data_IF_222287023538
#
_entry.id   IF_222287023538
#
_cell.length_a   1.000
_cell.length_b   1.000
_cell.length_c   1.000
_cell.angle_alpha   90.00
_cell.angle_beta   90.00
_cell.angle_gamma   90.00
#
_symmetry.space_group_name_H-M   'P 1'
#
loop_
_entity.id
_entity.type
_entity.pdbx_description
1 polymer ?
#
# COMPACT_ATOMS: atom_id res chain seq x y z
N UNK A 1 -1.73 14.46 21.91
CA UNK A 1 -2.48 12.50 22.18
C UNK A 1 -3.87 12.67 21.53
N UNK A 2 -4.19 12.26 20.60
CA UNK A 2 -5.61 11.90 20.48
C UNK A 2 -6.60 10.86 21.73
N UNK A 3 -7.47 12.01 22.56
CA UNK A 3 -7.73 11.12 23.76
C UNK A 3 -8.77 10.12 22.81
N UNK A 4 -9.02 9.09 23.90
CA UNK A 4 -10.20 7.88 23.38
C UNK A 4 -11.36 7.79 22.86
N UNK A 5 -11.60 9.35 23.27
CA UNK A 5 -12.85 10.45 22.63
C UNK A 5 -12.67 10.63 21.27
N UNK A 6 -11.46 10.97 20.76
CA UNK A 6 -11.14 11.65 19.64
C UNK A 6 -11.52 11.21 18.01
N UNK A 7 -12.32 11.65 17.31
CA UNK A 7 -13.06 10.52 16.02
C UNK A 7 -11.91 10.88 14.96
N UNK A 8 -11.52 10.31 14.52
CA UNK A 8 -10.73 9.57 13.45
C UNK A 8 -11.12 9.39 11.97
N UNK A 9 -11.35 10.26 11.59
CA UNK A 9 -11.39 9.65 9.49
C UNK A 9 -10.21 8.58 9.44
N UNK A 10 -11.10 7.76 8.37
CA UNK A 10 -10.54 6.43 7.73
C UNK A 10 -10.81 7.41 5.96
N UNK A 11 -10.31 7.14 5.09
CA UNK A 11 -10.37 7.24 3.86
C UNK A 11 -10.71 6.23 3.01
N UNK A 12 -11.53 5.53 2.46
CA UNK A 12 -11.85 4.49 1.79
C UNK A 12 -12.00 3.37 2.83
N UNK A 13 -12.37 3.51 3.49
CA UNK A 13 -12.53 2.28 4.95
C UNK A 13 -13.08 0.52 4.13
N UNK A 14 -13.54 0.68 3.10
CA UNK A 14 -13.43 -0.69 2.53
C UNK A 14 -12.58 -1.41 1.62
N UNK A 15 -11.46 -0.34 1.39
CA UNK A 15 -10.11 -0.31 1.15
C UNK A 15 -9.12 -1.51 2.03
N UNK A 16 -7.99 -2.51 1.19
CA UNK A 16 -7.48 -3.75 1.77
C UNK A 16 -6.88 -3.39 3.55
N UNK A 17 -5.82 -2.17 3.40
CA UNK A 17 -5.19 -1.41 4.36
C UNK A 17 -6.55 -1.15 5.45
N UNK A 18 -6.70 0.31 4.95
CA UNK A 18 -8.31 0.78 5.21
C UNK A 18 -8.87 -0.05 6.23
N UNK A 19 -9.31 -1.51 6.32
CA UNK A 19 -9.86 -2.23 6.73
C UNK A 19 -9.82 -2.48 8.13
N UNK A 20 -8.70 -3.13 7.99
CA UNK A 20 -7.76 -3.43 9.27
C UNK A 20 -7.24 -2.10 10.40
N UNK A 21 -6.82 -1.07 9.64
CA UNK A 21 -6.67 0.62 10.25
C UNK A 21 -7.83 0.75 10.83
N UNK A 22 -9.38 0.39 10.37
CA UNK A 22 -10.66 0.98 11.23
C UNK A 22 -10.97 -0.38 12.32
N UNK A 23 -10.65 -1.58 11.72
CA UNK A 23 -10.90 -2.52 12.88
C UNK A 23 -9.71 -2.40 14.18
N UNK A 24 -8.71 -2.28 13.98
CA UNK A 24 -7.57 -1.90 14.86
C UNK A 24 -7.99 -0.66 15.86
N UNK A 25 -8.37 0.63 15.16
CA UNK A 25 -9.48 1.61 15.97
C UNK A 25 -10.19 1.78 16.53
N UNK A 26 -11.21 0.54 16.22
CA UNK A 26 -12.35 0.36 17.12
C UNK A 26 -11.85 -0.72 18.05
N UNK A 27 -11.22 -1.48 18.08
CA UNK A 27 -10.40 -2.59 19.39
C UNK A 27 -9.34 -1.55 20.15
N UNK A 28 -9.17 -0.35 19.73
CA UNK A 28 -8.74 0.69 20.31
C UNK A 28 -9.48 1.52 21.21
N UNK A 29 -10.40 1.59 21.22
CA UNK A 29 -11.88 2.31 21.51
C UNK A 29 -12.49 3.56 20.97
N UNK A 30 -11.49 4.20 19.57
CA UNK A 30 -11.41 5.06 19.04
C UNK A 30 -13.04 5.31 18.51
N UNK A 31 -13.46 6.44 18.40
CA UNK A 31 -14.62 6.64 17.28
C UNK A 31 -13.89 6.76 15.81
N UNK A 32 -14.74 6.19 15.39
CA UNK A 32 -14.00 6.07 13.43
C UNK A 32 -15.24 6.49 12.51
N UNK A 33 -14.56 7.59 11.90
CA UNK A 33 -15.67 7.86 10.57
C UNK A 33 -15.08 7.26 9.09
N UNK A 34 -15.71 6.31 8.77
CA UNK A 34 -15.08 5.70 7.50
C UNK A 34 -15.52 6.14 6.20
N UNK A 35 -15.13 6.66 5.32
CA UNK A 35 -15.90 7.02 3.94
C UNK A 35 -15.59 6.04 3.12
N UNK A 36 -16.46 5.67 2.59
CA UNK A 36 -17.18 4.92 1.60
C UNK A 36 -18.12 5.70 -0.07
N UNK A 37 -17.31 5.08 -1.34
CA UNK A 37 -17.76 5.67 -2.47
C UNK A 37 -19.67 5.74 -2.22
N UNK A 38 -20.05 4.22 -1.98
CA UNK A 38 -21.21 4.01 -1.86
C UNK A 38 -21.94 3.31 -0.71
N UNK A 39 -22.88 4.00 0.09
CA UNK A 39 -23.61 3.16 1.13
C UNK A 39 -24.62 2.24 0.72
N UNK A 40 -25.11 2.11 -0.66
CA UNK A 40 -25.96 1.37 -1.41
C UNK A 40 -25.43 -0.17 -1.59
N UNK A 41 -23.97 -0.69 -1.04
CA UNK A 41 -23.14 -1.36 -1.49
C UNK A 41 -23.37 -2.54 -0.32
N UNK A 42 -24.29 -3.22 0.31
CA UNK A 42 -24.49 -3.95 1.82
C UNK A 42 -23.33 -4.82 1.90
N UNK A 43 -23.14 -6.04 0.61
CA UNK A 43 -21.94 -6.89 0.61
C UNK A 43 -20.56 -6.31 0.85
N UNK A 44 -20.41 -4.87 0.33
CA UNK A 44 -18.82 -4.24 0.72
C UNK A 44 -18.83 -3.48 2.55
N UNK A 45 -20.10 -3.57 2.50
CA UNK A 45 -20.06 -2.69 4.08
C UNK A 45 -20.40 -3.66 5.17
N UNK A 46 -21.05 -4.91 5.08
CA UNK A 46 -21.39 -5.79 5.97
C UNK A 46 -19.96 -6.35 7.03
N UNK A 47 -19.32 -6.94 6.46
CA UNK A 47 -17.66 -6.95 7.55
C UNK A 47 -17.33 -5.66 7.76
N UNK A 48 -17.43 -4.31 7.57
CA UNK A 48 -17.43 -3.40 8.61
C UNK A 48 -18.00 -3.21 9.84
N UNK A 49 -19.37 -3.40 9.28
CA UNK A 49 -20.12 -3.50 10.21
C UNK A 49 -20.59 -4.74 11.36
N UNK A 50 -19.92 -5.43 11.23
CA UNK A 50 -19.57 -6.61 11.91
C UNK A 50 -18.89 -6.59 12.93
N UNK A 51 -17.74 -5.90 12.79
CA UNK A 51 -16.80 -5.76 13.61
C UNK A 51 -16.96 -5.62 15.23
N UNK A 52 -16.39 -5.79 16.28
CA UNK A 52 -16.20 -5.63 17.26
C UNK A 52 -16.07 -4.00 17.49
N UNK A 53 -17.13 -3.76 18.40
CA UNK A 53 -16.61 -2.23 18.39
C UNK A 53 -17.31 -1.22 17.67
N UNK A 54 -18.58 -1.90 16.25
CA UNK A 54 -18.80 -1.26 15.24
C UNK A 54 -19.60 -0.46 15.61
N UNK A 55 -20.44 -0.34 16.62
CA UNK A 55 -21.18 0.92 17.37
C UNK A 55 -21.02 2.30 17.56
N UNK A 56 -19.49 2.25 17.32
CA UNK A 56 -18.41 3.59 17.19
C UNK A 56 -17.75 3.48 15.85
N UNK A 57 -18.65 2.89 14.68
CA UNK A 57 -17.80 3.13 13.16
C UNK A 57 -19.21 3.78 12.69
N UNK A 58 -19.11 4.86 12.19
CA UNK A 58 -19.82 5.95 11.48
C UNK A 58 -19.34 5.66 9.72
N UNK A 59 -20.17 5.20 9.04
CA UNK A 59 -19.97 5.33 7.93
C UNK A 59 -20.62 6.27 6.76
N UNK A 60 -19.80 7.02 5.84
CA UNK A 60 -20.12 8.04 5.32
C UNK A 60 -19.45 8.08 3.95
N UNK A 61 -20.75 8.83 2.93
CA UNK A 61 -19.80 8.68 1.44
C UNK A 61 -19.58 9.60 0.97
N UNK A 62 -18.59 9.53 0.34
CA UNK A 62 -17.07 10.62 0.25
C UNK A 62 -16.47 9.75 -1.29
N UNK A 63 -16.05 10.63 -1.97
CA UNK A 63 -15.08 10.33 -3.00
C UNK A 63 -13.87 10.98 -3.44
N UNK A 64 -12.53 10.25 -3.64
CA UNK A 64 -11.21 11.36 -3.83
C UNK A 64 -11.50 11.74 -5.03
N UNK A 65 -12.58 11.27 -6.05
CA UNK A 65 -12.70 11.95 -7.54
C UNK A 65 -13.78 12.70 -7.65
N UNK A 66 -15.04 13.05 -6.36
CA UNK A 66 -15.42 14.30 -6.16
C UNK A 66 -15.39 14.58 -4.92
N UNK A 67 -15.24 15.77 -5.00
CA UNK A 67 -14.63 16.64 -3.77
C UNK A 67 -15.67 17.57 -2.94
N UNK A 68 -17.14 16.76 -3.07
CA UNK A 68 -18.13 18.10 -2.83
C UNK A 68 -18.46 18.16 -1.12
N UNK A 69 -17.95 16.76 -0.61
CA UNK A 69 -18.55 16.81 0.64
C UNK A 69 -17.06 16.79 1.60
N UNK A 70 -16.25 16.65 1.68
CA UNK A 70 -14.84 16.49 2.57
C UNK A 70 -15.07 17.17 3.72
N UNK A 71 -15.31 18.56 3.77
CA UNK A 71 -15.53 19.50 4.58
C UNK A 71 -16.45 18.67 5.83
N UNK A 72 -17.31 18.75 5.60
CA UNK A 72 -19.14 17.75 6.79
C UNK A 72 -18.15 16.48 7.12
N UNK A 73 -17.85 15.50 5.91
CA UNK A 73 -17.02 14.46 6.28
C UNK A 73 -15.83 14.89 7.21
N UNK A 74 -14.84 15.71 7.25
CA UNK A 74 -13.75 15.81 8.23
C UNK A 74 -14.41 16.89 9.41
N UNK A 75 -15.45 17.25 9.41
CA UNK A 75 -15.91 17.82 10.66
C UNK A 75 -15.55 17.35 11.92
N UNK A 76 -15.63 17.88 12.82
CA UNK A 76 -14.86 17.54 14.16
C UNK A 76 -13.43 16.14 14.15
N UNK A 77 -13.10 15.69 13.45
CA UNK A 77 -12.34 14.89 13.05
C UNK A 77 -10.85 15.47 13.74
N UNK A 78 -10.24 14.44 14.28
CA UNK A 78 -8.81 15.12 15.17
C UNK A 78 -7.80 14.64 14.22
N UNK A 79 -8.02 13.83 13.63
CA UNK A 79 -7.19 12.84 12.92
C UNK A 79 -7.14 12.45 11.39
N UNK A 80 -6.75 12.56 10.14
CA UNK A 80 -7.05 12.12 9.45
C UNK A 80 -6.01 10.86 9.14
N UNK A 81 -6.42 9.76 8.48
CA UNK A 81 -6.03 8.71 8.05
C UNK A 81 -6.28 8.72 6.95
N UNK A 82 -5.35 9.15 5.68
CA UNK A 82 -5.88 9.24 4.43
C UNK A 82 -4.42 7.94 3.39
N UNK A 83 -5.92 6.95 3.59
CA UNK A 83 -5.26 5.79 2.76
C UNK A 83 -6.08 5.59 1.56
N UNK A 84 -6.91 6.15 1.31
CA UNK A 84 -7.64 6.04 -0.34
C UNK A 84 -6.72 6.29 -0.95
N UNK A 85 -6.13 6.23 -2.39
CA UNK A 85 -5.24 6.53 -3.21
C UNK A 85 -6.29 6.08 -4.68
N UNK A 86 -6.59 6.48 -5.63
CA UNK A 86 -6.77 6.06 -6.96
C UNK A 86 -5.71 5.12 -7.52
N UNK A 87 -5.79 4.22 -6.90
CA UNK A 87 -4.11 2.90 -7.59
C UNK A 87 -4.99 2.41 -8.96
N UNK A 88 -4.61 2.68 -10.17
CA UNK A 88 -4.75 1.80 -10.93
C UNK A 88 -3.48 1.19 -11.53
N UNK A 89 -3.36 -0.03 -11.77
CA UNK A 89 -2.25 -1.28 -12.38
C UNK A 89 -2.46 -1.61 -13.83
N UNK A 90 -2.53 -0.52 -14.45
CA UNK A 90 -2.58 -0.37 -15.66
C UNK A 90 -1.41 0.10 -16.62
N UNK A 91 -1.10 -0.73 -17.47
CA UNK A 91 -0.63 -0.36 -19.57
C UNK A 91 -1.03 1.12 -19.63
N UNK A 92 -0.56 2.42 -19.84
CA UNK A 92 -1.17 3.64 -20.46
C UNK A 92 -0.59 3.54 -21.88
N UNK A 93 -1.62 4.10 -22.84
CA UNK A 93 -0.93 4.21 -23.84
C UNK A 93 -0.26 5.38 -24.28
N UNK A 94 -0.57 6.69 -23.64
CA UNK A 94 -0.42 7.84 -23.89
C UNK A 94 0.41 8.41 -22.41
N UNK A 95 1.60 9.56 -22.02
CA UNK A 95 0.86 10.29 -21.28
C UNK A 95 0.24 11.44 -20.10
N UNK A 96 -0.21 11.54 -21.40
CA UNK A 96 -1.85 11.92 -20.95
C UNK A 96 -2.86 11.53 -20.40
N UNK A 97 -3.07 9.71 -20.62
CA UNK A 97 -3.78 9.03 -20.20
C UNK A 97 -3.13 8.79 -19.05
N UNK A 98 -1.91 8.28 -18.91
CA UNK A 98 -1.51 8.08 -17.41
C UNK A 98 -1.69 9.47 -16.61
N UNK A 99 -1.35 10.84 -17.07
CA UNK A 99 -1.97 11.64 -16.26
C UNK A 99 -3.46 11.60 -15.41
N UNK A 100 -4.43 11.58 -16.80
CA UNK A 100 -5.93 11.88 -16.64
C UNK A 100 -6.77 10.91 -15.72
N UNK A 101 -5.80 9.65 -15.73
CA UNK A 101 -6.62 8.08 -15.38
C UNK A 101 -6.08 7.94 -13.63
N UNK A 102 -4.19 8.31 -13.43
CA UNK A 102 -3.70 7.95 -12.32
C UNK A 102 -3.34 9.18 -11.77
N UNK A 103 -2.46 9.97 -12.52
CA UNK A 103 -1.57 10.80 -11.46
C UNK A 103 -2.63 11.88 -11.08
N UNK A 104 -3.41 13.23 -11.95
CA UNK A 104 -3.89 13.59 -11.65
C UNK A 104 -5.19 13.21 -10.27
N UNK A 105 -5.84 12.11 -10.57
CA UNK A 105 -7.03 12.45 -9.68
C UNK A 105 -5.89 11.77 -8.18
N UNK A 106 -4.71 11.31 -8.28
CA UNK A 106 -4.23 10.62 -7.30
C UNK A 106 -3.74 12.09 -6.08
N UNK A 107 -3.54 13.09 -6.82
CA UNK A 107 -2.38 14.34 -6.01
C UNK A 107 -3.66 15.54 -6.23
N UNK A 108 -4.33 15.71 -6.98
CA UNK A 108 -5.76 16.58 -6.94
C UNK A 108 -6.66 16.47 -5.53
N UNK A 109 -7.43 14.70 -5.81
CA UNK A 109 -7.73 14.63 -4.80
C UNK A 109 -7.30 14.32 -3.27
N UNK A 110 -5.91 14.58 -3.55
CA UNK A 110 -5.05 14.80 -1.99
C UNK A 110 -5.01 16.09 -1.62
N UNK A 111 -4.63 16.70 -2.69
CA UNK A 111 -5.21 18.82 -2.63
C UNK A 111 -6.33 19.07 -2.02
N UNK A 112 -7.34 18.82 -2.49
CA UNK A 112 -9.12 19.00 -1.98
C UNK A 112 -9.53 18.68 -0.49
N UNK A 113 -9.14 17.09 -0.21
CA UNK A 113 -9.07 16.45 0.97
C UNK A 113 -7.95 17.31 2.16
N UNK A 114 -6.91 17.74 2.11
CA UNK A 114 -6.45 18.59 2.55
C UNK A 114 -6.34 19.99 3.10
N UNK A 115 -6.94 20.49 1.85
CA UNK A 115 -7.72 21.52 2.24
C UNK A 115 -8.63 21.57 2.98
N UNK A 116 -9.85 20.28 2.52
CA UNK A 116 -10.82 20.64 3.71
C UNK A 116 -10.44 19.80 5.32
N UNK A 117 -9.21 19.47 5.21
CA UNK A 117 -8.97 18.52 6.58
C UNK A 117 -8.46 20.05 6.96
N UNK A 118 -7.59 20.90 6.80
CA UNK A 118 -6.92 21.95 7.04
C UNK A 118 -8.30 23.24 7.48
N UNK A 119 -9.08 23.37 6.96
CA UNK A 119 -10.59 23.98 7.12
C UNK A 119 -11.24 23.41 8.38
N UNK A 120 -11.73 22.00 8.07
CA UNK A 120 -12.17 21.49 9.52
C UNK A 120 -11.41 21.66 10.78
N UNK A 121 -9.84 22.16 10.76
CA UNK A 121 -8.89 21.86 12.00
C UNK A 121 -8.39 20.99 12.63
N UNK A 122 -8.59 19.94 11.27
CA UNK A 122 -7.34 18.62 11.78
C UNK A 122 -6.19 18.90 12.38
N UNK A 123 -5.75 17.99 13.39
CA UNK A 123 -4.77 18.17 13.97
C UNK A 123 -3.38 17.51 13.18
N UNK A 124 -3.65 16.23 13.07
CA UNK A 124 -2.67 15.41 12.32
C UNK A 124 -3.34 14.59 11.11
N UNK A 125 -2.71 14.07 10.31
CA UNK A 125 -2.75 13.40 8.96
C UNK A 125 -1.42 12.28 8.74
N UNK A 126 -2.06 10.66 9.29
CA UNK A 126 -1.04 9.77 8.88
C UNK A 126 -1.91 9.34 6.89
N UNK A 127 -0.44 9.56 6.17
CA UNK A 127 -0.65 9.14 4.81
C UNK A 127 0.15 7.94 4.54
N UNK A 128 -0.82 6.93 4.20
CA UNK A 128 -0.56 6.13 2.70
C UNK A 128 0.52 6.32 1.51
N UNK A 129 1.31 6.40 2.14
CA UNK A 129 2.68 6.67 0.53
C UNK A 129 2.58 5.03 0.12
N UNK A 130 3.85 4.43 -0.45
CA UNK A 130 4.51 3.12 -0.55
C UNK A 130 5.90 3.41 -0.81
N UNK A 131 6.27 2.29 -1.09
CA UNK A 131 8.45 2.30 -1.30
C UNK A 131 8.35 2.50 -2.63
N UNK A 132 7.42 2.64 -3.73
CA UNK A 132 7.63 3.51 -4.98
C UNK A 132 8.08 4.95 -4.76
N UNK A 133 7.56 5.83 -3.56
CA UNK A 133 8.58 7.09 -3.47
C UNK A 133 9.47 7.56 -3.00
N UNK A 134 10.41 5.87 -2.76
CA UNK A 134 11.53 5.99 -2.24
C UNK A 134 12.42 5.18 -2.84
N UNK A 135 12.15 4.21 -4.17
CA UNK A 135 13.03 3.48 -4.94
C UNK A 135 13.31 3.88 -6.10
N UNK A 136 12.74 5.02 -6.73
CA UNK A 136 12.46 5.04 -8.48
C UNK A 136 13.61 6.42 -8.46
N UNK A 137 14.74 5.33 -8.67
CA UNK A 137 15.84 6.30 -9.36
C UNK A 137 17.08 5.57 -10.06
N UNK A 138 17.67 6.36 -11.11
CA UNK A 138 19.18 5.73 -11.53
C UNK A 138 20.35 6.57 -10.68
N UNK A 139 21.28 5.43 -10.60
CA UNK A 139 21.16 4.40 -10.30
C UNK A 139 20.36 3.87 -9.14
N UNK A 140 19.44 2.46 -8.82
CA UNK A 140 18.77 1.93 -7.83
C UNK A 140 19.63 2.05 -6.48
N UNK A 141 19.36 2.37 -5.59
CA UNK A 141 19.57 1.76 -4.20
C UNK A 141 19.53 0.89 -3.68
N UNK A 142 20.91 0.24 -2.99
CA UNK A 142 21.74 -0.70 -2.85
C UNK A 142 20.98 -1.20 -1.45
N UNK A 143 21.08 -0.10 -0.37
CA UNK A 143 20.19 0.13 0.32
C UNK A 143 18.76 0.68 0.53
N UNK A 144 17.73 0.77 1.10
CA UNK A 144 16.36 2.04 1.39
C UNK A 144 16.45 2.15 2.64
N UNK A 145 16.16 3.17 3.14
CA UNK A 145 15.65 3.81 4.61
C UNK A 145 14.82 4.69 4.13
N UNK A 146 14.29 5.50 5.59
CA UNK A 146 12.96 6.49 5.65
C UNK A 146 13.31 8.22 4.68
N UNK A 147 15.29 7.84 4.44
CA UNK A 147 15.41 8.82 4.02
C UNK A 147 15.63 8.63 2.47
N UNK A 148 15.45 7.68 1.88
CA UNK A 148 15.22 7.21 0.29
C UNK A 148 14.37 7.85 -0.13
N UNK A 149 14.73 8.49 -1.25
CA UNK A 149 13.55 9.39 -2.05
C UNK A 149 13.82 9.01 -3.68
N UNK A 150 12.32 8.74 -4.02
CA UNK A 150 12.33 8.42 -6.15
C UNK A 150 12.74 9.82 -6.46
N UNK A 151 13.25 10.05 -7.67
CA UNK A 151 13.57 10.96 -8.37
C UNK A 151 12.13 11.18 -9.25
N UNK A 152 11.53 12.76 -9.30
CA UNK A 152 10.62 12.86 -10.13
C UNK A 152 10.92 13.36 -11.65
N UNK A 153 12.50 13.48 -11.73
CA UNK A 153 12.34 13.99 -12.99
C UNK A 153 13.04 12.78 -13.77
N UNK A 154 13.71 11.89 -13.25
CA UNK A 154 14.00 10.80 -13.92
C UNK A 154 13.04 9.55 -14.04
N UNK A 155 11.96 9.58 -13.16
CA UNK A 155 10.65 9.32 -13.07
C UNK A 155 9.82 9.46 -14.43
N UNK A 156 9.81 11.03 -14.70
CA UNK A 156 9.25 11.59 -15.82
C UNK A 156 9.58 11.20 -16.53
N UNK A 157 11.16 11.39 -17.25
CA UNK A 157 11.87 10.78 -18.88
C UNK A 157 11.75 9.40 -18.54
N UNK A 158 11.09 9.00 -17.98
CA UNK A 158 10.99 7.57 -18.31
C UNK A 158 9.66 6.84 -17.95
N UNK A 159 8.88 7.56 -17.71
CA UNK A 159 7.14 7.25 -17.53
C UNK A 159 6.09 6.16 -18.41
N UNK A 160 6.54 6.25 -19.17
CA UNK A 160 5.98 5.08 -20.40
C UNK A 160 6.59 3.98 -20.44
N UNK A 161 8.19 3.83 -20.12
CA UNK A 161 8.79 3.00 -20.54
C UNK A 161 8.84 1.76 -19.75
N UNK A 162 7.71 1.60 -18.81
CA UNK A 162 7.43 0.30 -18.10
C UNK A 162 6.53 0.64 -17.36
N UNK A 163 5.52 -0.54 -17.47
CA UNK A 163 3.85 -0.31 -16.53
C UNK A 163 3.95 0.38 -15.51
N UNK A 164 4.87 -0.10 -14.50
CA UNK A 164 4.87 -0.23 -12.99
C UNK A 164 5.00 1.73 -12.79
N UNK A 165 5.97 2.73 -13.93
CA UNK A 165 6.78 3.75 -13.52
C UNK A 165 5.48 4.91 -13.15
N UNK A 166 4.49 4.82 -14.17
CA UNK A 166 3.32 6.00 -13.89
C UNK A 166 2.80 5.60 -12.21
N UNK A 167 2.84 4.40 -11.68
CA UNK A 167 2.39 4.30 -10.33
C UNK A 167 3.60 4.46 -9.49
N UNK A 168 4.65 4.69 -9.69
CA UNK A 168 6.13 5.40 -8.98
C UNK A 168 6.09 6.67 -8.99
N UNK A 169 5.79 7.38 -10.10
CA UNK A 169 5.37 8.81 -10.29
C UNK A 169 4.39 9.38 -9.57
N UNK A 170 3.11 8.78 -9.72
CA UNK A 170 1.99 9.22 -8.67
C UNK A 170 2.36 8.81 -7.45
N UNK A 171 2.88 8.09 -6.95
CA UNK A 171 3.05 7.82 -5.32
C UNK A 171 3.62 9.16 -4.81
N UNK A 172 5.09 9.05 -5.72
CA UNK A 172 6.08 9.94 -5.25
C UNK A 172 5.73 11.22 -5.48
N UNK A 173 4.73 11.82 -6.42
CA UNK A 173 4.11 13.04 -6.55
C UNK A 173 3.22 13.32 -5.37
N UNK A 174 2.30 12.69 -5.03
CA UNK A 174 1.45 12.87 -4.14
C UNK A 174 2.29 12.86 -2.61
N UNK A 175 3.05 12.13 -2.86
CA UNK A 175 3.91 12.40 -0.90
C UNK A 175 4.86 13.89 -0.95
N UNK A 176 5.04 14.55 -2.14
CA UNK A 176 5.98 15.90 -2.01
C UNK A 176 5.07 16.45 -2.33
N UNK A 177 3.72 16.61 -2.58
CA UNK A 177 2.63 17.78 -3.13
C UNK A 177 2.15 17.26 -0.81
N UNK A 178 1.83 16.43 -0.90
CA UNK A 178 1.32 16.14 0.75
C UNK A 178 2.29 16.67 1.68
N UNK A 179 3.29 16.52 1.74
CA UNK A 179 4.61 17.47 2.70
C UNK A 179 4.51 18.90 2.42
N UNK A 180 4.05 19.64 1.19
CA UNK A 180 4.29 20.83 0.87
C UNK A 180 2.84 21.03 1.40
N UNK A 181 1.87 20.54 1.34
CA UNK A 181 0.32 20.82 2.06
C UNK A 181 0.44 21.14 3.33
N UNK A 182 1.17 20.05 4.11
CA UNK A 182 1.55 19.98 5.43
C UNK A 182 2.24 21.17 6.35
N UNK A 183 2.48 21.50 5.72
CA UNK A 183 3.98 22.91 6.14
C UNK A 183 3.18 24.29 5.28
N UNK A 184 2.12 23.97 4.46
CA UNK A 184 1.54 25.06 4.24
C UNK A 184 0.47 25.57 5.60
N UNK A 185 -0.12 24.07 5.56
CA UNK A 185 -1.82 24.42 6.85
C UNK A 185 -1.37 24.33 8.03
N UNK A 186 0.14 24.20 8.50
CA UNK A 186 0.71 23.79 9.53
C UNK A 186 0.34 22.56 10.35
N UNK A 187 0.14 21.48 9.09
CA UNK A 187 -0.56 20.19 9.80
C UNK A 187 0.46 19.45 10.17
N UNK A 188 0.37 18.54 11.38
CA UNK A 188 1.10 17.43 11.71
C UNK A 188 1.02 16.47 10.49
N UNK A 189 2.23 15.89 9.96
CA UNK A 189 2.17 14.95 8.85
C UNK A 189 2.79 13.50 9.25
N UNK A 190 2.68 12.31 9.08
CA UNK A 190 3.04 11.28 9.30
C UNK A 190 2.78 10.92 7.76
N UNK A 191 4.31 9.70 6.68
CA UNK A 191 3.60 9.01 5.90
C UNK A 191 4.26 7.53 6.33
N UNK A 192 3.54 6.56 5.87
CA UNK A 192 4.01 5.02 6.13
C UNK A 192 4.10 4.10 4.39
N UNK A 193 4.98 4.30 4.38
CA UNK A 193 5.38 3.33 2.92
C UNK A 193 5.70 1.86 3.34
N UNK A 194 4.79 1.25 3.03
CA UNK A 194 4.44 -0.42 2.46
C UNK A 194 4.67 -0.86 1.59
N UNK A 195 5.72 -2.19 1.39
CA UNK A 195 6.29 -2.57 0.37
C UNK A 195 4.78 -3.24 -0.20
N UNK A 196 5.27 -4.79 -0.26
CA UNK A 196 4.03 -5.23 -1.28
C UNK A 196 3.50 -6.03 0.03
N UNK A 197 1.79 -5.40 0.22
CA UNK A 197 1.22 -5.96 1.21
C UNK A 197 0.46 -7.05 0.97
N UNK A 198 0.54 -8.09 1.87
CA UNK A 198 0.26 -9.27 2.09
C UNK A 198 -0.53 -9.57 3.06
N UNK A 199 -1.36 -11.03 3.14
CA UNK A 199 -1.95 -11.22 4.22
C UNK A 199 -3.10 -11.65 4.06
N UNK A 200 -4.36 -12.15 5.24
CA UNK A 200 -5.59 -11.86 5.09
C UNK A 200 -6.63 -11.21 4.45
N UNK A 201 -7.81 -10.96 4.50
CA UNK A 201 -8.83 -9.95 3.65
C UNK A 201 -9.77 -9.74 4.89
N UNK A 202 -10.21 -8.21 5.17
CA UNK A 202 -11.62 -8.57 5.86
C UNK A 202 -12.80 -8.23 4.48
N UNK A 203 -12.81 -7.24 3.63
CA UNK A 203 -13.61 -7.10 2.74
C UNK A 203 -13.45 -7.94 2.26
N UNK A 204 -14.87 -8.34 0.81
CA UNK A 204 -14.84 -9.58 0.34
C UNK A 204 -13.83 -9.04 -1.13
N UNK A 205 -13.46 -7.67 -1.75
CA UNK A 205 -12.66 -7.80 -2.48
C UNK A 205 -10.94 -8.18 -2.21
N UNK A 206 -10.40 -8.46 -3.62
CA UNK A 206 -8.97 -9.32 -3.46
C UNK A 206 -8.21 -7.79 -3.47
N UNK A 207 -7.36 -7.91 -2.51
CA UNK A 207 -6.45 -6.75 -3.16
C UNK A 207 -5.46 -7.21 -4.61
N UNK A 208 -4.92 -6.01 -5.02
CA UNK A 208 -3.93 -6.05 -6.41
C UNK A 208 -2.41 -7.20 -5.82
N UNK A 209 -1.90 -6.95 -4.67
CA UNK A 209 -0.72 -7.90 -4.35
C UNK A 209 -1.19 -9.42 -3.30
N UNK A 210 -2.54 -9.35 -3.35
CA UNK A 210 -2.30 -10.58 -3.43
C UNK A 210 -3.07 -11.23 -4.70
N UNK A 211 -3.43 -10.76 -5.29
CA UNK A 211 -3.58 -11.07 -6.90
C UNK A 211 -2.54 -11.52 -7.43
N UNK A 212 -1.43 -11.06 -7.17
CA UNK A 212 -0.29 -11.65 -7.77
C UNK A 212 0.66 -12.39 -7.86
N UNK A 213 0.28 -12.65 -5.98
CA UNK A 213 0.94 -13.85 -5.27
C UNK A 213 -0.48 -14.93 -6.12
N UNK A 214 -1.10 -14.90 -6.59
CA UNK A 214 -2.16 -15.71 -7.23
C UNK A 214 -1.83 -15.97 -8.66
N UNK A 215 -1.40 -15.18 -9.46
CA UNK A 215 -0.35 -14.80 -10.89
C UNK A 215 1.12 -15.21 -10.81
N UNK A 216 1.52 -15.10 -9.46
CA UNK A 216 3.04 -16.32 -9.35
C UNK A 216 2.56 -17.69 -9.21
N UNK A 217 1.69 -17.85 -8.63
CA UNK A 217 1.91 -19.52 -8.63
C UNK A 217 0.79 -19.98 -9.59
N UNK A 218 0.29 -19.42 -10.63
CA UNK A 218 -0.31 -19.73 -11.80
C UNK A 218 0.14 -19.84 -12.85
N UNK A 219 1.80 -19.17 -12.79
CA UNK A 219 2.72 -19.04 -13.41
C UNK A 219 2.58 -17.78 -14.76
N UNK A 220 1.48 -17.19 -13.86
CA UNK A 220 0.82 -15.78 -15.04
C UNK A 220 2.15 -14.83 -15.00
N UNK A 221 3.04 -14.42 -14.23
CA UNK A 221 3.90 -13.62 -13.80
C UNK A 221 3.84 -12.96 -12.39
N UNK A 222 4.56 -12.40 -12.01
CA UNK A 222 4.73 -11.66 -11.28
C UNK A 222 4.63 -9.82 -10.77
N UNK A 223 3.71 -9.11 -10.53
CA UNK A 223 3.89 -7.22 -10.33
C UNK A 223 4.41 -7.03 -11.84
N UNK A 224 3.74 -6.87 -12.33
CA UNK A 224 3.85 -5.93 -14.02
C UNK A 224 5.13 -6.83 -14.62
N UNK A 225 5.47 -7.86 -14.53
CA UNK A 225 5.82 -8.75 -14.98
C UNK A 225 5.18 -9.88 -15.56
N UNK A 226 4.41 -10.12 -16.86
CA UNK A 226 3.79 -11.44 -17.46
C UNK A 226 4.86 -12.25 -17.72
N UNK A 227 4.48 -13.76 -17.67
CA UNK A 227 5.34 -15.01 -17.73
C UNK A 227 4.59 -15.26 -18.78
N UNK A 228 4.60 -15.61 -19.61
CA UNK A 228 3.72 -16.03 -21.10
C UNK A 228 4.89 -17.56 -21.12
N UNK A 229 5.81 -18.01 -20.86
CA UNK A 229 6.56 -19.04 -20.70
C UNK A 229 6.12 -19.74 -19.33
N UNK A 230 5.60 -19.47 -18.34
CA UNK A 230 4.87 -20.07 -16.86
C UNK A 230 6.42 -20.49 -16.61
N UNK A 231 7.57 -19.57 -16.10
CA UNK A 231 8.18 -19.19 -15.11
C UNK A 231 7.90 -18.23 -14.29
N UNK A 232 9.09 -18.68 -13.01
CA UNK A 232 9.37 -17.81 -11.63
C UNK A 232 10.26 -16.97 -11.89
N UNK A 233 10.23 -15.43 -12.15
CA UNK A 233 11.56 -14.97 -12.20
C UNK A 233 12.26 -14.74 -10.91
N UNK A 234 13.68 -14.84 -11.00
CA UNK A 234 15.01 -15.14 -10.43
C UNK A 234 14.85 -13.67 -9.60
N UNK A 235 14.00 -13.39 -8.61
CA UNK A 235 14.10 -12.39 -8.03
C UNK A 235 13.83 -12.43 -6.07
N UNK A 236 14.12 -11.03 -5.71
CA UNK A 236 13.31 -11.33 -4.38
C UNK A 236 12.43 -10.23 -4.31
N UNK A 237 11.33 -10.00 -3.31
CA UNK A 237 10.67 -8.99 -3.12
C UNK A 237 10.34 -8.41 -2.24
N UNK A 238 10.17 -7.06 -1.03
CA UNK A 238 9.58 -7.14 -0.27
C UNK A 238 8.32 -7.52 0.07
N UNK A 239 8.25 -7.97 1.54
CA UNK A 239 6.91 -8.31 2.08
C UNK A 239 6.52 -7.47 3.57
N UNK A 240 5.56 -7.03 3.77
CA UNK A 240 4.59 -6.53 4.84
C UNK A 240 3.26 -7.19 5.14
N UNK A 241 2.75 -7.33 6.47
CA UNK A 241 1.58 -8.05 6.74
C UNK A 241 0.44 -6.88 6.30
N UNK A 242 -0.34 -7.06 6.23
CA UNK A 242 -1.61 -5.66 5.94
C UNK A 242 -2.01 -5.29 7.63
N UNK A 243 -1.63 -5.96 8.97
CA UNK A 243 -2.25 -6.20 9.74
C UNK A 243 -0.57 -5.03 10.29
N UNK A 244 0.45 -5.07 10.49
CA UNK A 244 1.76 -4.78 10.59
C UNK A 244 1.48 -3.10 10.39
N UNK A 245 0.98 -3.10 8.69
CA UNK A 245 0.83 -1.92 7.83
C UNK A 245 -0.11 -0.75 8.80
N UNK A 246 -1.33 -2.04 9.15
CA UNK A 246 -2.89 -1.16 10.09
C UNK A 246 -2.04 -1.06 10.85
N UNK A 247 -1.16 -1.29 12.39
CA UNK A 247 -0.69 -1.72 13.79
C UNK A 247 0.34 -0.17 13.76
N UNK A 248 1.24 0.22 11.84
CA UNK A 248 2.07 0.88 11.83
C UNK A 248 0.75 2.32 11.92
N UNK A 249 -0.07 2.37 11.28
CA UNK A 249 -0.88 4.03 11.28
C UNK A 249 -1.49 3.97 12.07
N UNK A 250 -1.61 3.33 13.25
CA UNK A 250 -2.11 3.39 14.57
C UNK A 250 -1.21 4.01 15.42
N UNK A 251 -0.12 3.31 15.48
CA UNK A 251 1.08 3.90 16.76
C UNK A 251 1.58 4.90 16.31
N UNK A 252 1.39 5.36 14.51
CA UNK A 252 2.22 6.32 14.13
C UNK A 252 1.39 7.74 14.22
N UNK A 253 -0.10 7.36 15.07
CA UNK A 253 -1.20 8.08 15.02
C UNK A 253 -1.23 8.80 16.75
N UNK A 254 -1.06 7.54 17.14
CA UNK A 254 -0.49 7.90 18.88
C UNK A 254 0.37 8.55 18.99
N UNK A 255 1.87 8.11 18.38
CA UNK A 255 2.69 8.78 19.18
C UNK A 255 3.03 10.64 18.38
N UNK A 256 3.02 11.22 19.54
CA UNK A 256 3.86 13.00 18.88
C UNK A 256 4.62 12.90 18.29
N UNK A 257 5.44 12.01 18.75
CA UNK A 257 7.06 12.47 17.95
C UNK A 257 7.34 11.76 17.04
N UNK A 258 6.18 10.89 15.86
CA UNK A 258 6.06 10.57 14.91
C UNK A 258 5.85 11.62 13.38
N UNK A 259 4.99 12.92 14.19
CA UNK A 259 5.61 14.02 13.04
C UNK A 259 6.62 14.33 12.57
N UNK A 260 6.44 14.51 10.82
CA UNK A 260 7.65 14.71 10.43
C UNK A 260 8.15 13.84 9.58
N UNK A 261 7.72 12.39 10.70
CA UNK A 261 8.39 11.19 10.09
C UNK A 261 7.84 10.48 8.75
N UNK A 262 8.77 9.88 7.89
CA UNK A 262 8.41 8.36 7.02
C UNK A 262 8.86 7.04 7.85
N UNK A 263 8.28 6.15 7.74
CA UNK A 263 8.27 4.66 8.56
C UNK A 263 8.55 4.16 6.93
N UNK A 264 9.48 3.33 6.78
CA UNK A 264 9.68 2.47 5.51
C UNK A 264 9.33 0.88 6.05
N UNK A 265 7.79 0.48 5.89
CA UNK A 265 7.30 -0.77 6.44
C UNK A 265 7.94 -1.81 5.69
N UNK A 266 8.72 -2.86 5.87
CA UNK A 266 9.13 -4.00 5.37
C UNK A 266 9.70 -5.11 6.54
N UNK A 267 9.34 -6.37 6.47
CA UNK A 267 9.72 -7.20 7.46
C UNK A 267 10.33 -8.13 6.72
N UNK A 268 10.42 -8.67 5.66
CA UNK A 268 11.09 -9.58 5.00
C UNK A 268 11.34 -9.52 3.34
N UNK A 269 12.52 -10.01 2.98
CA UNK A 269 13.05 -10.47 2.01
C UNK A 269 12.92 -11.32 1.50
N UNK A 270 11.68 -11.66 0.50
CA UNK A 270 11.63 -13.34 0.14
C UNK A 270 11.88 -13.49 -1.08
N UNK A 271 12.81 -14.37 -1.82
CA UNK A 271 12.40 -15.13 -3.12
C UNK A 271 11.35 -15.51 -3.02
N UNK A 272 10.98 -15.01 -5.19
CA UNK A 272 9.73 -15.51 -5.37
C UNK A 272 9.32 -17.22 -5.34
N UNK A 273 10.71 -17.89 -5.61
CA UNK A 273 10.38 -19.30 -5.93
C UNK A 273 10.04 -19.72 -4.25
N UNK A 274 9.91 -19.25 -3.41
CA UNK A 274 9.94 -19.64 -2.01
C UNK A 274 8.45 -19.40 -1.57
N UNK A 275 8.10 -17.71 -1.67
CA UNK A 275 6.51 -17.26 -1.61
C UNK A 275 5.73 -18.49 -2.51
N UNK A 276 5.96 -18.93 -3.89
CA UNK A 276 5.23 -19.88 -4.80
C UNK A 276 5.04 -21.22 -3.84
N UNK A 277 6.73 -21.77 -3.56
CA UNK A 277 6.33 -23.08 -2.90
C UNK A 277 5.53 -23.12 -1.27
N UNK A 278 5.54 -21.53 -0.69
CA UNK A 278 5.19 -21.87 0.43
C UNK A 278 3.73 -21.72 0.57
N UNK A 279 3.07 -20.94 -0.69
CA UNK A 279 1.83 -20.93 -1.13
C UNK A 279 1.14 -21.96 -1.07
N UNK A 280 1.99 -22.83 -2.24
CA UNK A 280 1.37 -24.05 -2.32
C UNK A 280 1.78 -24.75 -0.75
N UNK A 281 2.19 -25.44 -0.07
CA UNK A 281 2.44 -25.96 0.74
C UNK A 281 1.41 -25.67 2.12
N UNK A 282 0.71 -24.55 1.67
CA UNK A 282 -0.05 -23.68 2.65
C UNK A 282 -1.70 -24.13 2.06
N UNK A 283 -1.65 -24.43 0.91
CA UNK A 283 -2.90 -24.67 0.32
C UNK A 283 -2.90 -25.51 -0.92
N UNK A 284 -3.54 -27.17 -0.42
CA UNK A 284 -3.88 -28.09 -1.32
C UNK A 284 -4.32 -27.83 -2.28
N UNK A 285 -5.21 -26.83 -3.07
CA UNK A 285 -5.69 -27.00 -3.77
C UNK A 285 -5.10 -25.83 -4.77
N UNK A 286 -4.59 -24.79 -4.32
CA UNK A 286 -3.57 -24.42 -5.02
C UNK A 286 -2.68 -25.61 -5.56
N UNK A 287 -1.66 -26.36 -5.47
CA UNK A 287 -1.02 -27.14 -5.59
C UNK A 287 -1.81 -28.06 -6.63
N UNK A 288 -2.78 -28.55 -6.15
CA UNK A 288 -2.90 -29.36 -7.22
C UNK A 288 -4.12 -28.62 -8.48
N UNK A 289 -4.11 -27.50 -8.85
CA UNK A 289 -4.29 -26.48 -9.52
C UNK A 289 -3.16 -26.32 -10.33
N UNK A 290 -2.09 -26.11 -9.78
CA UNK A 290 -1.17 -25.32 -10.05
C UNK A 290 0.46 -25.93 -9.66
N UNK A 291 0.58 -27.02 -10.77
CA UNK A 291 2.55 -27.11 -10.59
C UNK A 291 3.62 -26.08 -10.11
N UNK A 292 4.38 -27.08 -9.93
CA UNK A 292 5.90 -25.96 -9.81
C UNK A 292 5.86 -25.95 -11.25
N UNK A 293 6.66 -24.24 -11.05
CA UNK A 293 7.09 -23.34 -12.31
C UNK A 293 8.86 -23.52 -12.14
N UNK A 294 9.46 -23.44 -13.38
CA UNK A 294 10.77 -23.41 -13.51
C UNK A 294 11.28 -21.94 -13.16
N UNK A 295 12.23 -22.21 -12.36
CA UNK A 295 13.02 -20.29 -12.16
C UNK A 295 13.06 -19.94 -13.83
N UNK A 296 13.17 -18.75 -14.10
CA UNK A 296 13.42 -17.96 -15.66
C UNK A 296 14.46 -17.60 -14.85
N UNK A 297 15.57 -18.31 -15.70
CA UNK A 297 17.39 -18.07 -15.78
C UNK A 297 17.45 -16.80 -16.80
N UNK A 298 16.79 -16.46 -17.25
CA UNK A 298 17.17 -15.23 -18.27
C UNK A 298 17.29 -14.07 -17.65
N UNK A 299 18.99 -13.21 -18.00
CA UNK A 299 18.92 -12.01 -17.18
C UNK A 299 18.40 -10.71 -17.62
N UNK A 300 16.32 -10.32 -17.25
CA UNK A 300 15.93 -8.89 -17.68
C UNK A 300 16.62 -7.61 -17.45
N UNK A 301 17.81 -7.80 -16.67
CA UNK A 301 18.30 -6.07 -16.72
C UNK A 301 18.47 -5.98 -17.89
N UNK A 302 18.14 -4.99 -18.75
CA UNK A 302 18.25 -4.19 -19.83
C UNK A 302 19.22 -3.66 -19.66
N UNK A 303 20.76 -4.04 -19.43
CA UNK A 303 21.53 -2.56 -19.01
C UNK A 303 23.12 -3.73 -19.87
N UNK A 304 23.50 -3.12 -21.01
CA UNK A 304 24.70 -3.23 -21.42
C UNK A 304 25.90 -3.19 -20.53
N UNK A 305 26.46 -4.11 -20.10
CA UNK A 305 27.55 -4.61 -19.62
C UNK A 305 28.63 -5.83 -19.53
N UNK A 306 29.06 -6.25 -20.62
CA UNK A 306 29.97 -7.29 -20.84
C UNK A 306 30.04 -8.13 -19.73
N UNK A 307 29.60 -9.50 -19.77
CA UNK A 307 30.70 -10.71 -18.76
C UNK A 307 29.51 -11.72 -18.37
N UNK A 308 30.26 -12.64 -18.90
CA UNK A 308 29.45 -14.25 -18.93
C UNK A 308 29.62 -14.51 -17.30
N UNK A 309 28.71 -13.89 -16.55
CA UNK A 309 28.41 -14.78 -15.31
C UNK A 309 26.93 -14.29 -15.37
N UNK A 310 25.77 -14.91 -15.16
CA UNK A 310 24.87 -15.05 -14.15
C UNK A 310 24.82 -15.00 -12.98
N UNK A 311 24.76 -12.91 -12.42
CA UNK A 311 24.31 -12.99 -11.57
C UNK A 311 22.98 -12.84 -10.86
N UNK A 312 22.84 -14.00 -9.87
CA UNK A 312 21.89 -14.55 -9.46
C UNK A 312 21.50 -13.46 -8.51
N UNK A 313 20.01 -13.18 -8.80
CA UNK A 313 19.29 -12.00 -7.77
C UNK A 313 19.97 -11.70 -6.62
N UNK A 314 19.75 -10.47 -5.69
CA UNK A 314 20.10 -10.69 -4.38
C UNK A 314 19.46 -9.68 -3.59
N UNK A 315 19.18 -9.67 -2.65
CA UNK A 315 17.92 -9.25 -2.01
C UNK A 315 18.54 -7.57 -1.71
N UNK A 316 17.11 -6.80 -1.69
CA UNK A 316 17.13 -5.47 -1.62
C UNK A 316 17.73 -5.16 -0.18
N UNK A 317 18.77 -4.33 0.16
CA UNK A 317 18.58 -4.13 2.26
C UNK A 317 18.32 -3.68 2.71
N UNK A 318 17.17 -3.58 3.55
CA UNK A 318 16.43 -2.39 4.22
C UNK A 318 16.97 -2.48 5.83
N UNK A 319 17.02 -0.89 5.70
CA UNK A 319 17.12 -0.25 7.14
C UNK A 319 15.73 0.22 7.71
N UNK A 320 15.07 -0.76 8.78
CA UNK A 320 13.65 -0.57 9.04
C UNK A 320 13.98 -0.19 11.04
N UNK A 321 14.91 0.49 11.58
CA UNK A 321 15.39 0.55 12.51
C UNK A 321 14.23 1.70 13.02
N UNK A 322 13.91 2.69 12.49
CA UNK A 322 13.17 3.34 12.74
C UNK A 322 11.64 2.79 13.16
N UNK A 323 10.98 2.43 12.07
CA UNK A 323 9.94 1.51 12.01
C UNK A 323 9.56 0.24 13.34
N UNK A 324 10.87 0.04 13.57
CA UNK A 324 10.88 -1.13 14.85
C UNK A 324 10.80 -0.53 15.70
N UNK A 325 11.34 0.75 16.01
CA UNK A 325 11.52 1.96 17.21
C UNK A 325 9.92 2.00 17.31
N UNK A 326 8.95 2.15 16.55
CA UNK A 326 7.63 2.17 16.33
C UNK A 326 6.69 1.20 17.33
N UNK A 327 7.31 0.23 17.85
CA UNK A 327 7.02 -0.62 18.51
C UNK A 327 5.64 -1.60 17.74
N UNK A 328 5.86 -1.70 16.16
CA UNK A 328 5.25 -2.87 15.03
C UNK A 328 5.54 -4.34 15.89
N UNK A 329 4.58 -5.55 15.79
CA UNK A 329 4.84 -6.37 16.27
C UNK A 329 5.27 -6.87 14.70
N UNK A 330 6.30 -7.79 14.28
CA UNK A 330 6.41 -8.41 13.16
C UNK A 330 5.80 -9.76 13.03
N UNK A 331 5.13 -9.82 11.89
CA UNK A 331 4.56 -11.12 11.40
C UNK A 331 5.64 -12.21 10.67
N UNK A 332 5.69 -13.47 10.99
CA UNK A 332 7.16 -14.01 9.60
C UNK A 332 6.21 -14.12 8.64
N UNK A 333 6.86 -14.07 7.89
CA UNK A 333 6.24 -14.09 6.42
C UNK A 333 5.91 -15.07 5.98
N UNK A 334 5.85 -15.94 6.57
CA UNK A 334 5.05 -17.45 6.35
C UNK A 334 3.89 -17.62 6.52
N UNK A 335 3.91 -16.84 7.59
CA UNK A 335 1.98 -16.93 8.30
C UNK A 335 1.44 -15.58 7.28
N UNK A 336 2.04 -14.99 7.10
CA UNK A 336 1.27 -13.63 6.25
C UNK A 336 0.76 -14.52 4.48
N UNK A 337 1.97 -15.10 4.61
CA UNK A 337 1.55 -16.18 2.99
C UNK A 337 0.72 -16.84 3.19
N UNK A 338 0.47 -17.98 4.43
CA UNK A 338 -0.61 -19.15 4.53
C UNK A 338 -2.09 -18.28 4.52
N UNK A 339 -1.61 -17.30 4.97
CA UNK A 339 -2.96 -16.41 4.99
C UNK A 339 -3.42 -16.18 3.93
N UNK A 340 -2.68 -15.34 3.01
CA UNK A 340 -2.81 -14.97 1.14
C UNK A 340 -3.24 -16.05 0.64
N UNK A 341 -2.78 -17.32 1.17
CA UNK A 341 -3.11 -18.80 0.44
C UNK A 341 -4.58 -18.83 0.26
N UNK A 342 -5.04 -18.87 1.23
CA UNK A 342 -6.66 -18.63 1.97
C UNK A 342 -7.25 -18.19 1.22
N UNK A 343 -6.94 -16.75 1.01
CA UNK A 343 -7.56 -15.36 0.82
C UNK A 343 -7.62 -15.47 -0.79
N UNK A 344 -6.65 -15.91 -1.40
CA UNK A 344 -6.85 -15.96 -2.75
C UNK A 344 -7.85 -17.02 -3.18
N UNK A 345 -7.94 -18.60 -2.69
CA UNK A 345 -8.72 -19.32 -3.02
C UNK A 345 -10.29 -18.87 -2.78
N UNK A 346 -10.62 -18.41 -1.36
CA UNK A 346 -11.83 -18.11 -1.49
C UNK A 346 -12.07 -16.67 -2.68
N UNK A 347 -11.53 -16.73 -3.38
CA UNK A 347 -11.71 -15.48 -4.59
C UNK A 347 -11.51 -16.14 -5.50
N UNK A 348 -11.48 -17.35 -5.89
CA UNK A 348 -11.39 -18.15 -7.26
C UNK A 348 -12.87 -18.88 -7.36
#
# INVERSE_FOLDING_TARGET
MATEDALVCVTGATGYIAAFVVQMLLQKGYRVRGTVRSLGSEAKLAPLKAMEGAERLELVEADLLRPDNFEEVLSGCEVLMHTATPIAFESYGSEEEAFEKQINPAVEGTKELWKAAAAAGGKKIVLTSSVAAMRGRDPPPSTLDDTSRSDLDWLRQILLTKPNVPYLYAKTLQEEVAWELASEYGIKMVTIHPTLVVGPRITPRLNDSNRWLLDLVAGRGFVFAPSPEKTIPDAYNGLVDVREVAQSHVLAMEDEASAGCRFLLYSHSVHLQDIANHMRASAPELAAKYPEWPMDSSDQRGGQAGGEAQRKSQPVQFDVSKTRALGVDEIPWEDSIAEAARTVLEAL
#
